data_IF_818259853106
#
_entry.id   IF_818259853106
#
_cell.length_a   1.000
_cell.length_b   1.000
_cell.length_c   1.000
_cell.angle_alpha   90.00
_cell.angle_beta   90.00
_cell.angle_gamma   90.00
#
_symmetry.space_group_name_H-M   'P 1'
#
loop_
_entity.id
_entity.type
_entity.pdbx_description
1 polymer ?
#
# COMPACT_ATOMS: atom_id res chain seq x y z
N UNK A 1 -5.20 -29.70 -17.76
CA UNK A 1 -3.69 -29.62 -17.52
C UNK A 1 -3.86 -28.23 -16.67
N UNK A 2 -3.09 -28.35 -15.68
CA UNK A 2 -2.54 -27.57 -14.74
C UNK A 2 -1.53 -27.04 -14.78
N UNK A 3 -1.06 -25.60 -15.38
CA UNK A 3 0.33 -25.48 -15.13
C UNK A 3 0.62 -25.16 -14.24
N UNK A 4 1.53 -25.76 -13.82
CA UNK A 4 2.38 -25.61 -12.24
C UNK A 4 2.78 -24.35 -12.28
N UNK A 5 2.60 -23.49 -11.12
CA UNK A 5 3.39 -22.55 -10.90
C UNK A 5 4.77 -22.26 -11.13
N UNK A 6 5.40 -21.35 -12.59
CA UNK A 6 7.04 -21.32 -12.84
C UNK A 6 7.31 -20.20 -11.75
N UNK A 7 8.75 -19.97 -11.42
CA UNK A 7 9.40 -18.91 -10.30
C UNK A 7 9.32 -17.64 -11.91
N UNK A 8 8.80 -16.88 -10.99
CA UNK A 8 8.86 -15.31 -12.09
C UNK A 8 10.48 -14.78 -12.24
N UNK A 9 11.78 -15.53 -11.63
CA UNK A 9 12.70 -15.79 -11.94
C UNK A 9 12.57 -16.14 -13.39
N UNK A 10 12.49 -17.85 -13.73
CA UNK A 10 12.48 -18.15 -14.97
C UNK A 10 11.93 -17.34 -16.16
N UNK A 11 10.76 -16.44 -15.97
CA UNK A 11 9.97 -16.05 -17.23
C UNK A 11 10.55 -14.95 -17.23
N UNK A 12 11.53 -14.24 -16.57
CA UNK A 12 12.22 -12.63 -16.61
C UNK A 12 13.45 -13.20 -18.04
N UNK A 13 13.53 -14.79 -18.27
CA UNK A 13 14.81 -14.72 -18.84
C UNK A 13 14.43 -15.25 -20.59
N UNK A 14 12.52 -15.87 -20.58
CA UNK A 14 11.61 -16.41 -21.39
C UNK A 14 11.82 -15.10 -22.55
N UNK A 15 11.34 -13.76 -21.54
CA UNK A 15 10.56 -12.59 -23.09
C UNK A 15 11.68 -11.15 -22.65
N UNK A 16 12.21 -10.90 -24.06
CA UNK A 16 12.85 -9.89 -24.39
C UNK A 16 12.44 -8.33 -23.58
N UNK A 17 11.45 -8.37 -23.46
CA UNK A 17 10.87 -7.39 -22.75
C UNK A 17 10.90 -7.15 -20.83
N UNK A 18 10.58 -8.25 -20.63
CA UNK A 18 11.08 -8.42 -19.11
C UNK A 18 12.16 -8.56 -18.62
N UNK A 19 12.86 -9.33 -19.71
CA UNK A 19 14.51 -9.14 -19.08
C UNK A 19 15.04 -8.20 -19.09
N UNK A 20 14.53 -7.04 -20.56
CA UNK A 20 15.22 -5.16 -20.68
C UNK A 20 14.57 -4.95 -19.17
N UNK A 21 13.34 -5.19 -18.94
CA UNK A 21 12.65 -4.49 -17.71
C UNK A 21 13.10 -5.04 -16.51
N UNK A 22 13.15 -6.17 -16.09
CA UNK A 22 14.23 -6.69 -15.02
C UNK A 22 15.70 -6.11 -14.60
N UNK A 23 16.68 -6.25 -15.87
CA UNK A 23 17.60 -5.33 -15.33
C UNK A 23 17.74 -3.92 -15.04
N UNK A 24 16.73 -3.38 -15.78
CA UNK A 24 16.76 -1.45 -15.34
C UNK A 24 16.17 -1.71 -13.85
N UNK A 25 14.72 -2.38 -13.60
CA UNK A 25 14.84 -2.39 -12.33
C UNK A 25 15.54 -2.90 -11.31
N UNK A 26 16.79 -3.80 -11.77
CA UNK A 26 18.04 -4.00 -10.50
C UNK A 26 18.80 -2.59 -10.69
N UNK A 27 18.87 -2.31 -11.84
CA UNK A 27 20.35 -0.79 -12.19
C UNK A 27 19.29 0.15 -11.13
N UNK A 28 18.24 0.15 -11.48
CA UNK A 28 17.48 1.63 -10.35
C UNK A 28 17.74 1.08 -8.63
N UNK A 29 17.23 -0.18 -8.42
CA UNK A 29 17.19 -0.86 -6.93
C UNK A 29 18.83 -0.60 -6.75
N UNK A 30 19.83 -0.58 -6.97
CA UNK A 30 21.49 -0.70 -6.93
C UNK A 30 21.62 1.28 -6.81
N UNK A 31 21.37 2.04 -7.62
CA UNK A 31 21.21 3.29 -7.56
C UNK A 31 20.45 3.67 -6.39
N UNK A 32 18.89 3.66 -5.79
CA UNK A 32 18.53 3.81 -4.99
C UNK A 32 19.37 3.06 -3.45
N UNK A 33 20.05 1.86 -3.46
CA UNK A 33 21.10 1.76 -2.51
C UNK A 33 22.14 3.08 -2.47
N UNK A 34 22.79 3.01 -3.44
CA UNK A 34 23.86 4.14 -3.19
C UNK A 34 23.33 5.50 -2.45
N UNK A 35 21.72 5.88 -3.13
CA UNK A 35 21.47 7.09 -2.88
C UNK A 35 21.23 7.27 -1.14
N UNK A 36 20.38 5.63 -0.94
CA UNK A 36 20.02 5.74 0.85
C UNK A 36 21.79 6.19 1.32
N UNK A 37 22.40 5.30 1.15
CA UNK A 37 23.51 5.33 1.65
C UNK A 37 24.47 6.90 1.35
N UNK A 38 24.28 7.41 0.76
CA UNK A 38 24.83 8.68 0.58
C UNK A 38 24.07 9.90 1.50
N UNK A 39 22.57 9.53 1.90
CA UNK A 39 21.78 10.60 2.60
C UNK A 39 21.78 10.26 4.10
N UNK A 40 21.78 11.07 4.71
CA UNK A 40 21.41 11.23 6.13
C UNK A 40 20.40 9.61 6.37
N UNK A 41 20.57 9.61 8.03
CA UNK A 41 19.43 8.26 8.17
C UNK A 41 18.00 9.13 8.36
N UNK A 42 18.01 10.07 8.72
CA UNK A 42 16.45 10.49 8.43
C UNK A 42 15.67 10.70 7.52
N UNK A 43 16.34 10.84 6.13
CA UNK A 43 15.74 10.86 4.91
C UNK A 43 16.00 9.31 4.21
N UNK A 44 16.86 8.56 4.29
CA UNK A 44 16.61 7.31 3.77
C UNK A 44 15.35 6.51 3.93
N UNK A 45 15.19 6.94 5.09
CA UNK A 45 13.43 5.77 5.34
C UNK A 45 12.27 6.33 4.60
N UNK A 46 12.70 8.29 4.52
CA UNK A 46 11.42 9.09 3.76
C UNK A 46 11.85 9.20 2.51
N UNK A 47 12.77 8.62 1.66
CA UNK A 47 12.95 9.18 0.38
C UNK A 47 13.24 7.39 -0.57
N UNK A 48 12.75 7.27 -1.53
CA UNK A 48 13.36 6.48 -2.78
C UNK A 48 13.32 7.11 -4.51
N UNK A 49 14.05 6.82 -4.71
CA UNK A 49 14.77 6.58 -5.79
C UNK A 49 13.52 6.30 -6.93
N UNK A 50 12.42 7.11 -7.35
CA UNK A 50 11.51 6.36 -8.01
C UNK A 50 11.54 5.91 -9.59
N UNK A 51 12.32 6.92 -10.77
CA UNK A 51 13.04 6.90 -11.45
C UNK A 51 14.35 7.59 -12.02
N UNK A 52 14.91 6.95 -13.11
CA UNK A 52 16.03 7.86 -14.06
C UNK A 52 15.93 8.14 -15.13
N UNK A 53 16.00 9.35 -15.92
CA UNK A 53 15.72 9.39 -17.59
C UNK A 53 17.27 10.13 -17.35
N UNK A 54 17.41 10.43 -19.11
CA UNK A 54 18.17 10.97 -19.58
C UNK A 54 18.95 12.39 -18.96
N UNK A 55 18.34 13.43 -18.04
CA UNK A 55 18.56 14.72 -17.63
C UNK A 55 17.73 14.80 -16.61
N UNK A 56 17.09 14.21 -16.18
CA UNK A 56 16.47 13.84 -14.73
C UNK A 56 16.41 12.71 -13.78
N UNK A 57 16.21 12.90 -12.24
CA UNK A 57 16.03 11.62 -11.67
C UNK A 57 14.90 12.57 -10.62
N UNK A 58 14.21 11.37 -10.23
CA UNK A 58 12.88 11.47 -10.04
C UNK A 58 13.00 10.77 -8.54
N UNK A 59 12.60 11.32 -7.23
CA UNK A 59 12.73 11.14 -5.94
C UNK A 59 11.14 11.52 -5.56
N UNK A 60 10.64 10.26 -4.84
CA UNK A 60 9.66 9.86 -4.05
C UNK A 60 9.58 10.41 -2.65
N UNK A 61 8.86 10.85 -1.66
CA UNK A 61 9.21 11.05 -0.30
C UNK A 61 7.53 11.01 0.14
N UNK A 62 7.31 10.65 1.23
CA UNK A 62 5.96 10.62 2.33
C UNK A 62 5.56 12.08 2.28
N UNK A 63 6.89 13.44 3.27
CA UNK A 63 6.02 14.12 3.98
C UNK A 63 6.81 15.62 2.68
N UNK A 64 5.78 16.53 2.83
CA UNK A 64 6.42 17.64 1.93
C UNK A 64 7.57 18.46 2.39
N UNK A 65 7.56 17.92 3.56
CA UNK A 65 8.98 19.09 4.34
C UNK A 65 10.26 18.38 4.35
N UNK A 66 10.67 16.88 3.62
CA UNK A 66 11.90 16.48 3.16
C UNK A 66 11.33 16.84 1.55
N UNK A 67 10.88 17.00 0.81
CA UNK A 67 10.34 17.29 -0.47
C UNK A 67 11.43 18.88 -0.12
N UNK A 68 11.07 19.40 0.48
CA UNK A 68 11.81 21.13 0.26
C UNK A 68 13.15 20.71 0.34
N UNK A 69 13.56 19.99 1.51
CA UNK A 69 14.85 20.07 1.61
C UNK A 69 15.39 18.86 0.88
N UNK A 70 15.06 18.30 0.09
CA UNK A 70 15.98 17.53 -1.20
C UNK A 70 15.69 18.31 -2.57
N UNK A 71 14.79 18.89 -2.15
CA UNK A 71 15.38 20.07 -3.47
C UNK A 71 16.57 21.20 -3.62
N UNK A 72 16.50 21.78 -1.75
CA UNK A 72 17.75 22.37 -1.58
C UNK A 72 19.03 21.71 -1.87
N UNK A 73 19.17 20.02 -1.49
CA UNK A 73 20.05 19.38 -2.30
C UNK A 73 20.32 18.83 -3.62
N UNK A 74 19.60 19.46 -4.29
CA UNK A 74 19.43 18.98 -5.42
C UNK A 74 20.85 18.96 -6.04
N UNK A 75 21.61 19.89 -6.12
CA UNK A 75 22.98 19.73 -6.66
C UNK A 75 23.97 18.32 -6.13
N UNK A 76 23.46 18.40 -5.14
CA UNK A 76 24.18 17.52 -4.12
C UNK A 76 24.17 16.30 -4.63
N UNK A 77 22.75 15.89 -4.82
CA UNK A 77 22.39 14.42 -4.78
C UNK A 77 22.42 14.09 -6.71
N UNK A 78 22.58 15.17 -7.21
CA UNK A 78 22.66 15.10 -8.60
C UNK A 78 24.43 14.68 -9.05
N UNK A 79 24.74 15.74 -7.83
CA UNK A 79 26.51 14.99 -8.35
C UNK A 79 27.22 13.39 -7.79
N UNK A 80 26.38 13.13 -6.75
CA UNK A 80 26.28 12.25 -6.16
C UNK A 80 26.15 10.76 -6.92
N UNK A 81 24.93 11.22 -7.38
CA UNK A 81 24.18 9.98 -8.54
C UNK A 81 24.72 9.93 -9.81
N UNK A 82 25.56 11.24 -10.36
CA UNK A 82 26.12 11.24 -11.79
C UNK A 82 26.95 10.13 -11.90
N UNK A 83 28.30 10.21 -10.65
CA UNK A 83 29.59 9.69 -10.57
C UNK A 83 28.88 7.77 -10.70
N UNK A 84 27.86 7.44 -10.29
CA UNK A 84 27.43 6.35 -10.73
C UNK A 84 26.40 5.87 -12.43
N UNK A 85 26.86 7.13 -12.22
CA UNK A 85 25.36 6.96 -14.14
C UNK A 85 26.44 7.08 -15.54
N UNK A 86 26.19 6.45 -16.54
CA UNK A 86 26.98 6.91 -17.68
C UNK A 86 26.43 8.21 -18.17
N UNK A 87 25.83 8.93 -17.72
CA UNK A 87 25.49 9.73 -18.20
C UNK A 87 24.93 11.13 -16.97
N UNK A 88 25.52 12.40 -16.87
CA UNK A 88 24.97 12.92 -15.28
C UNK A 88 24.21 13.24 -15.59
N UNK A 89 23.53 13.69 -14.49
CA UNK A 89 22.31 14.24 -14.41
C UNK A 89 22.21 15.49 -13.67
N UNK A 90 20.90 16.54 -14.47
CA UNK A 90 21.34 18.01 -13.95
C UNK A 90 20.30 18.15 -13.44
N UNK A 91 19.36 17.59 -12.91
CA UNK A 91 17.75 18.21 -12.70
C UNK A 91 17.33 17.34 -11.89
N UNK A 92 16.64 17.66 -11.03
CA UNK A 92 16.30 16.73 -9.49
C UNK A 92 14.87 17.00 -9.34
N UNK A 93 13.84 15.76 -9.61
CA UNK A 93 12.41 16.03 -10.02
C UNK A 93 12.17 15.01 -8.50
N UNK A 94 11.24 15.82 -7.43
CA UNK A 94 11.16 15.31 -5.83
C UNK A 94 9.52 15.30 -6.46
N UNK A 95 8.64 14.19 -5.86
CA UNK A 95 7.29 13.62 -6.08
C UNK A 95 6.62 13.59 -4.49
N UNK A 96 5.72 14.25 -3.78
CA UNK A 96 5.33 13.75 -2.55
C UNK A 96 4.21 12.72 -2.85
N UNK A 97 4.57 11.64 -2.46
CA UNK A 97 3.32 10.17 -2.09
C UNK A 97 3.31 10.11 -0.67
N UNK A 98 2.09 10.62 -0.36
CA UNK A 98 1.76 10.61 1.22
C UNK A 98 1.34 9.13 1.18
N UNK A 99 1.55 8.55 2.31
CA UNK A 99 0.71 7.20 2.66
C UNK A 99 -0.62 7.47 3.05
N UNK A 100 -1.07 6.87 2.04
CA UNK A 100 -2.66 7.07 1.88
C UNK A 100 -2.62 5.80 3.00
N UNK A 101 -2.92 5.97 4.12
CA UNK A 101 -3.93 5.08 5.02
C UNK A 101 -4.90 4.15 4.28
N UNK A 102 -4.25 2.81 4.27
CA UNK A 102 -5.63 2.55 3.72
C UNK A 102 -6.99 2.60 3.98
N UNK A 103 -7.68 2.93 3.34
CA UNK A 103 -8.73 3.32 3.72
C UNK A 103 -9.86 2.34 4.25
N UNK A 104 -9.86 2.22 5.28
CA UNK A 104 -10.77 1.53 6.75
C UNK A 104 -11.48 0.76 5.88
N UNK A 105 -11.63 -0.36 5.72
CA UNK A 105 -12.47 -0.88 5.09
C UNK A 105 -13.60 -0.52 5.63
N UNK A 106 -14.47 0.15 5.36
CA UNK A 106 -15.90 0.68 6.01
C UNK A 106 -16.59 -0.70 6.66
N UNK A 107 -16.70 -0.84 7.59
CA UNK A 107 -16.79 -2.32 9.02
C UNK A 107 -18.65 -2.36 8.03
N UNK A 108 -18.66 -3.32 7.10
CA UNK A 108 -19.77 -3.20 6.62
C UNK A 108 -21.12 -2.84 7.59
N UNK A 109 -22.03 -2.10 7.75
CA UNK A 109 -23.15 -1.98 8.91
C UNK A 109 -23.64 -2.92 8.71
N UNK A 110 -23.52 -3.90 8.69
CA UNK A 110 -24.50 -4.98 8.54
C UNK A 110 -23.87 -6.06 9.84
N UNK A 111 -23.08 -5.83 10.15
CA UNK A 111 -21.73 -6.66 11.15
C UNK A 111 -22.61 -6.87 12.96
N UNK A 112 -23.48 -6.15 12.48
CA UNK A 112 -24.17 -5.92 13.90
C UNK A 112 -24.71 -7.43 14.41
N UNK A 113 -24.00 -8.59 14.81
CA UNK A 113 -24.67 -9.67 15.10
C UNK A 113 -25.19 -9.79 16.82
N UNK A 114 -25.84 -10.40 17.07
CA UNK A 114 -26.11 -10.42 18.22
C UNK A 114 -25.39 -11.69 18.96
N UNK A 115 -25.41 -12.03 20.27
CA UNK A 115 -25.44 -13.00 21.07
C UNK A 115 -26.72 -14.01 21.20
N UNK A 116 -26.82 -15.52 21.48
CA UNK A 116 -27.41 -16.41 21.45
C UNK A 116 -28.33 -16.28 22.32
N UNK A 117 -27.60 -15.68 23.80
CA UNK A 117 -28.82 -15.32 25.21
C UNK A 117 -29.70 -14.12 24.48
N UNK A 118 -29.31 -12.79 23.83
CA UNK A 118 -29.62 -11.64 23.56
C UNK A 118 -30.65 -12.23 22.57
N UNK A 119 -30.55 -12.99 21.43
CA UNK A 119 -31.25 -13.48 20.84
C UNK A 119 -32.54 -14.34 21.33
N UNK A 120 -32.36 -15.02 22.47
CA UNK A 120 -33.62 -15.66 22.80
C UNK A 120 -34.33 -15.31 23.67
N UNK A 121 -33.68 -13.80 24.14
CA UNK A 121 -34.45 -12.99 25.21
C UNK A 121 -35.18 -12.53 24.28
N UNK A 122 -34.83 -11.40 23.29
CA UNK A 122 -35.45 -10.91 22.07
C UNK A 122 -36.69 -11.77 21.45
N UNK A 123 -36.56 -12.55 21.25
CA UNK A 123 -38.04 -13.75 20.53
C UNK A 123 -38.44 -13.53 22.08
N UNK A 124 -38.21 -14.12 22.90
CA UNK A 124 -38.93 -14.17 23.84
C UNK A 124 -40.06 -13.21 24.40
N UNK A 125 -39.72 -11.73 24.69
CA UNK A 125 -40.24 -10.69 24.51
C UNK A 125 -41.19 -10.36 23.64
N UNK A 126 -40.86 -10.77 22.11
CA UNK A 126 -41.62 -10.73 21.23
C UNK A 126 -42.82 -11.68 20.81
N UNK A 127 -42.57 -12.82 21.73
CA UNK A 127 -43.79 -13.52 22.03
C UNK A 127 -44.71 -13.34 22.66
N UNK A 128 -44.75 -12.65 23.85
CA UNK A 128 -45.32 -11.77 24.87
C UNK A 128 -45.77 -10.84 24.40
N UNK A 129 -45.71 -10.04 23.15
CA UNK A 129 -46.26 -8.82 22.65
C UNK A 129 -47.17 -8.87 21.42
N UNK A 130 -48.23 -8.36 21.25
CA UNK A 130 -49.50 -8.12 20.04
C UNK A 130 -48.58 -8.40 18.92
N UNK A 131 -49.42 -8.68 18.21
CA UNK A 131 -49.14 -8.47 16.90
C UNK A 131 -48.91 -7.16 16.24
N UNK A 132 -48.10 -7.05 15.59
CA UNK A 132 -47.60 -5.68 14.91
C UNK A 132 -46.11 -5.18 14.85
N UNK A 133 -45.83 -4.19 14.23
CA UNK A 133 -44.48 -3.83 13.53
C UNK A 133 -43.21 -3.62 14.42
N UNK A 134 -43.52 -3.81 15.41
CA UNK A 134 -42.58 -3.71 16.45
C UNK A 134 -41.95 -5.12 16.89
N UNK A 135 -42.65 -6.21 16.89
CA UNK A 135 -42.62 -7.48 17.05
C UNK A 135 -41.52 -8.21 15.59
N UNK A 136 -42.25 -7.82 14.86
CA UNK A 136 -41.67 -8.13 13.76
C UNK A 136 -40.43 -7.54 13.64
N UNK A 137 -39.74 -6.13 13.65
CA UNK A 137 -38.61 -5.88 13.86
C UNK A 137 -38.13 -6.40 15.22
N UNK A 138 -38.34 -7.36 16.21
CA UNK A 138 -37.80 -7.52 17.64
C UNK A 138 -37.60 -9.41 16.74
N UNK A 139 -37.65 -9.57 16.13
CA UNK A 139 -37.69 -10.51 15.77
C UNK A 139 -36.71 -10.81 14.20
N UNK A 140 -36.89 -9.69 13.32
CA UNK A 140 -36.04 -9.42 12.57
C UNK A 140 -34.05 -9.39 13.19
N UNK A 141 -33.73 -8.72 14.67
CA UNK A 141 -32.98 -8.55 14.98
C UNK A 141 -32.49 -9.71 15.53
N UNK A 142 -33.20 -10.56 16.48
CA UNK A 142 -33.09 -11.84 16.31
C UNK A 142 -32.70 -12.83 15.45
N UNK A 143 -32.54 -12.72 14.39
CA UNK A 143 -32.29 -13.44 13.42
C UNK A 143 -30.66 -12.88 12.64
N UNK A 144 -30.34 -12.18 13.50
CA UNK A 144 -28.66 -11.50 13.34
C UNK A 144 -28.26 -12.31 14.43
N UNK A 145 -28.25 -13.67 15.00
CA UNK A 145 -27.89 -14.52 16.02
C UNK A 145 -26.57 -14.58 15.38
N UNK A 146 -25.41 -13.89 16.36
CA UNK A 146 -23.85 -14.75 15.67
C UNK A 146 -23.60 -16.11 16.11
N UNK A 147 -23.27 -16.91 14.82
CA UNK A 147 -23.32 -18.45 14.79
C UNK A 147 -21.64 -18.64 15.07
N UNK A 148 -21.52 -18.35 16.18
CA UNK A 148 -20.06 -18.98 16.33
C UNK A 148 -20.47 -20.34 16.66
N UNK A 149 -20.26 -20.91 15.59
CA UNK A 149 -19.91 -22.47 15.94
C UNK A 149 -18.09 -22.04 16.40
N UNK A 150 -18.32 -23.09 17.62
CA UNK A 150 -16.69 -23.74 18.30
C UNK A 150 -16.68 -24.55 17.21
#
# INVERSE_FOLDING_TARGET
>A
MSKKPERIGQLYQNDNQMKWLSIRAQKLNKLNTILQKSLPLKFSNHCTLANITEDKIIILTDKANYASLLRFQAAFICKTLSAHLPNPVKKLEVKVRPQSEPLKSKMNPNTLRVSTETAELLTSTAAEMQDGPLKAALNKLAKRQSNQKN
#
